data_IF_458292117729
#
_entry.id   IF_458292117729
#
_cell.length_a   1.000
_cell.length_b   1.000
_cell.length_c   1.000
_cell.angle_alpha   90.00
_cell.angle_beta   90.00
_cell.angle_gamma   90.00
#
_symmetry.space_group_name_H-M   'P 1'
#
loop_
_entity.id
_entity.type
_entity.pdbx_description
1 polymer ?
#
# COMPACT_ATOMS: atom_id res chain seq x y z
N UNK A 1 12.67 -1.44 -14.85
CA UNK A 1 11.53 -2.44 -15.07
C UNK A 1 10.66 -1.97 -13.08
N UNK A 2 9.53 -1.58 -13.42
CA UNK A 2 9.32 -1.75 -12.06
C UNK A 2 8.60 -2.56 -10.99
N UNK A 3 9.17 -2.33 -9.55
CA UNK A 3 9.28 -3.68 -8.98
C UNK A 3 7.56 -3.49 -8.45
N UNK A 4 7.13 -4.87 -7.79
CA UNK A 4 6.50 -5.07 -7.22
C UNK A 4 6.12 -4.15 -5.74
N UNK A 5 7.26 -4.24 -5.05
CA UNK A 5 7.81 -3.88 -3.68
C UNK A 5 8.45 -2.93 -3.75
N UNK A 6 8.64 -1.61 -3.34
CA UNK A 6 9.65 -0.68 -3.06
C UNK A 6 10.87 -1.28 -2.33
N UNK A 7 10.28 -1.64 -1.61
CA UNK A 7 11.84 -2.07 -0.19
C UNK A 7 11.38 -3.16 -0.02
N UNK A 8 12.71 -3.80 0.62
CA UNK A 8 12.96 -5.13 0.78
C UNK A 8 11.92 -5.21 2.31
N UNK A 9 12.06 -4.30 2.66
CA UNK A 9 11.01 -4.66 4.20
C UNK A 9 9.53 -4.91 4.37
N UNK A 10 9.09 -4.20 2.89
CA UNK A 10 7.99 -4.67 2.57
C UNK A 10 7.91 -6.20 1.75
N UNK A 11 8.54 -5.65 0.86
CA UNK A 11 8.78 -7.49 0.06
C UNK A 11 8.62 -8.56 1.17
N UNK A 12 9.41 -8.56 2.23
CA UNK A 12 9.47 -9.72 3.21
C UNK A 12 8.16 -9.77 4.30
N UNK A 13 7.72 -8.74 4.35
CA UNK A 13 6.43 -8.84 5.35
C UNK A 13 5.38 -9.54 4.45
N UNK A 14 5.18 -9.06 3.27
CA UNK A 14 4.36 -9.52 2.62
C UNK A 14 4.54 -11.36 2.27
N UNK A 15 5.71 -11.65 2.20
CA UNK A 15 5.99 -12.66 2.09
C UNK A 15 5.44 -14.03 3.17
N UNK A 16 5.58 -12.93 4.56
CA UNK A 16 5.25 -14.12 5.49
C UNK A 16 6.43 -13.79 6.49
N UNK A 17 7.34 -13.23 6.37
CA UNK A 17 8.61 -12.74 7.11
C UNK A 17 8.17 -12.24 8.10
N UNK A 18 8.62 -12.39 10.05
CA UNK A 18 8.37 -11.02 10.88
C UNK A 18 9.45 -9.82 10.40
N UNK A 19 8.80 -8.98 10.21
CA UNK A 19 9.24 -7.73 10.15
C UNK A 19 8.92 -7.01 11.35
N UNK A 20 9.63 -6.63 12.77
CA UNK A 20 9.52 -6.36 13.93
C UNK A 20 9.15 -4.55 13.91
N UNK A 21 9.11 -3.84 13.03
CA UNK A 21 8.24 -2.63 13.16
C UNK A 21 6.94 -2.53 12.68
N UNK A 22 6.43 -3.93 12.01
CA UNK A 22 5.35 -4.42 11.88
C UNK A 22 4.14 -4.77 12.35
N UNK A 23 4.89 -5.39 13.14
CA UNK A 23 4.19 -6.86 13.91
C UNK A 23 2.85 -5.98 14.83
N UNK A 24 3.13 -4.83 15.57
CA UNK A 24 2.08 -3.92 16.33
C UNK A 24 1.00 -4.38 15.27
N UNK A 25 0.67 -3.63 14.25
CA UNK A 25 -0.37 -3.81 13.29
C UNK A 25 -0.42 -4.86 12.29
N UNK A 26 0.23 -6.11 12.17
CA UNK A 26 0.60 -6.68 11.41
C UNK A 26 -0.66 -7.27 10.76
N UNK A 27 -2.38 -7.68 11.42
CA UNK A 27 -2.99 -7.82 10.84
C UNK A 27 -3.72 -6.84 9.95
N UNK A 28 -3.52 -5.98 10.48
CA UNK A 28 -4.19 -4.81 10.11
C UNK A 28 -3.42 -4.57 8.30
N UNK A 29 -2.59 -4.54 8.33
CA UNK A 29 -1.73 -4.31 7.06
C UNK A 29 -1.80 -5.47 6.41
N UNK A 30 -1.92 -7.05 6.52
CA UNK A 30 -2.25 -7.92 5.91
C UNK A 30 -3.67 -7.74 5.46
N UNK A 31 -4.89 -6.94 5.90
CA UNK A 31 -5.46 -6.70 5.33
C UNK A 31 -5.83 -5.96 4.70
N UNK A 32 -5.25 -5.11 4.90
CA UNK A 32 -5.22 -4.00 3.54
C UNK A 32 -4.41 -4.34 2.31
N UNK A 33 -3.46 -4.81 2.43
CA UNK A 33 -2.61 -5.57 1.57
C UNK A 33 -3.52 -6.25 0.37
N UNK A 34 -4.53 -7.25 1.34
CA UNK A 34 -5.01 -8.11 0.73
C UNK A 34 -6.32 -7.45 -0.10
N UNK A 35 -6.73 -6.63 0.36
CA UNK A 35 -7.85 -5.25 -0.49
C UNK A 35 -7.34 -4.58 -1.51
N UNK A 36 -5.77 -4.11 -1.51
CA UNK A 36 -5.31 -3.51 -2.60
C UNK A 36 -4.86 -4.65 -3.58
N UNK A 37 -4.68 -5.66 -3.31
CA UNK A 37 -4.03 -6.55 -4.40
C UNK A 37 -5.18 -7.23 -4.78
N UNK A 38 -6.88 -7.24 -4.62
CA UNK A 38 -7.75 -7.85 -4.73
C UNK A 38 -8.81 -6.72 -5.69
N UNK A 39 -7.90 -5.26 -5.74
CA UNK A 39 -8.75 -4.51 -6.56
C UNK A 39 -8.62 -4.51 -8.23
N UNK A 40 -9.69 -4.54 -8.47
CA UNK A 40 -9.56 -4.47 -10.19
C UNK A 40 -9.43 -2.93 -10.32
N UNK A 41 -9.74 -2.16 -10.13
CA UNK A 41 -9.28 -1.09 -10.13
C UNK A 41 -8.99 -0.17 -9.26
N UNK A 42 -8.18 1.26 -9.31
CA UNK A 42 -7.74 2.14 -8.32
C UNK A 42 -8.99 2.40 -7.88
N UNK A 43 -10.28 2.75 -8.42
CA UNK A 43 -11.13 3.18 -8.12
C UNK A 43 -12.20 2.68 -7.33
N UNK A 44 -11.88 1.08 -6.94
CA UNK A 44 -12.04 0.21 -6.39
C UNK A 44 -11.81 0.58 -4.82
N UNK A 45 -10.65 1.08 -4.92
CA UNK A 45 -9.85 1.21 -3.50
C UNK A 45 -10.25 2.72 -3.17
N UNK A 46 -10.98 3.20 -3.74
CA UNK A 46 -11.80 4.96 -3.52
C UNK A 46 -13.05 4.42 -3.11
N UNK A 47 -13.86 3.70 -3.47
CA UNK A 47 -14.76 3.29 -2.80
C UNK A 47 -15.15 2.51 -1.39
N UNK A 48 -14.13 2.36 -1.23
CA UNK A 48 -14.19 2.09 0.30
C UNK A 48 -13.45 2.71 1.23
N UNK A 49 -14.52 3.64 2.13
CA UNK A 49 -14.21 4.61 2.87
C UNK A 49 -13.41 4.26 4.36
N UNK A 50 -12.97 3.11 4.29
CA UNK A 50 -12.07 2.36 5.25
C UNK A 50 -10.50 2.64 4.80
N UNK A 51 -10.89 2.46 3.49
CA UNK A 51 -9.04 2.85 3.17
C UNK A 51 -8.44 4.42 3.24
N UNK A 52 -9.45 5.17 3.76
CA UNK A 52 -8.90 6.61 3.42
C UNK A 52 -8.12 6.67 2.23
N UNK A 53 -8.26 6.79 1.15
CA UNK A 53 -7.38 6.63 -0.12
C UNK A 53 -7.04 8.19 -0.37
N UNK A 54 -6.05 8.57 -1.08
CA UNK A 54 -4.88 9.60 -1.03
C UNK A 54 -4.93 9.20 -2.25
N UNK A 55 -4.72 10.33 -3.22
CA UNK A 55 -3.70 10.41 -4.48
C UNK A 55 -2.44 11.59 -3.35
N UNK A 56 -1.47 11.51 -3.55
CA UNK A 56 0.22 11.98 -2.72
C UNK A 56 0.29 13.15 -4.17
N UNK A 57 1.12 14.11 -3.17
CA UNK A 57 1.94 15.18 -4.36
C UNK A 57 2.98 15.33 -3.92
N UNK A 58 3.70 16.66 -4.66
CA UNK A 58 5.29 17.01 -4.11
C UNK A 58 5.82 15.85 -5.00
N UNK A 59 6.76 15.37 -3.87
CA UNK A 59 7.79 14.30 -4.47
C UNK A 59 7.01 12.86 -4.65
N UNK A 60 5.77 12.78 -3.92
CA UNK A 60 5.46 11.42 -4.42
C UNK A 60 3.82 11.63 -5.57
N UNK A 61 3.88 12.51 -6.44
CA UNK A 61 3.46 12.80 -7.38
C UNK A 61 3.34 11.65 -8.24
N UNK A 62 2.19 11.15 -8.27
CA UNK A 62 2.04 9.99 -9.15
C UNK A 62 1.35 8.55 -8.51
N UNK A 63 1.77 8.77 -7.14
CA UNK A 63 1.77 7.56 -6.00
C UNK A 63 -0.17 7.93 -5.29
N UNK A 64 -0.22 6.91 -4.64
CA UNK A 64 -1.00 6.77 -3.93
C UNK A 64 -1.28 6.36 -2.23
N UNK A 65 -1.78 6.17 -1.41
CA UNK A 65 -2.21 5.68 -0.28
C UNK A 65 -3.34 5.33 0.26
N UNK A 66 -3.66 4.14 1.01
CA UNK A 66 -4.51 3.67 1.77
C UNK A 66 -4.11 3.14 3.24
N UNK A 67 -4.78 3.69 3.90
CA UNK A 67 -4.51 3.81 5.97
C UNK A 67 -4.74 2.66 6.05
N UNK A 68 -3.52 2.11 7.00
CA UNK A 68 -3.61 0.67 8.16
C UNK A 68 -4.17 1.23 9.44
N UNK A 69 -3.76 2.24 9.93
CA UNK A 69 -3.89 2.83 10.97
C UNK A 69 -3.73 4.34 11.24
N UNK A 70 -3.81 4.94 12.27
CA UNK A 70 -3.69 6.25 12.33
C UNK A 70 -1.99 6.58 12.25
N UNK A 71 -1.38 6.34 11.92
CA UNK A 71 0.40 6.25 11.94
C UNK A 71 1.08 5.78 10.79
N UNK A 72 0.19 4.46 10.02
CA UNK A 72 1.04 3.76 8.77
C UNK A 72 0.27 3.56 7.59
N UNK A 73 0.40 3.93 6.42
CA UNK A 73 -0.11 3.40 5.64
C UNK A 73 0.76 3.33 4.22
N UNK A 74 -0.26 2.75 3.39
CA UNK A 74 0.56 1.59 1.95
C UNK A 74 0.36 2.25 1.37
N UNK A 75 1.84 3.31 0.18
CA UNK A 75 1.96 3.95 -0.51
C UNK A 75 2.28 2.85 -1.77
N UNK A 76 1.89 3.39 -2.73
CA UNK A 76 2.06 2.53 -4.34
C UNK A 76 1.65 3.14 -5.14
N UNK A 77 2.13 2.91 -6.62
CA UNK A 77 1.71 3.22 -7.90
C UNK A 77 0.76 2.37 -8.87
N UNK A 78 -0.19 3.12 -9.43
CA UNK A 78 -1.06 2.49 -9.90
C UNK A 78 -1.39 3.47 -11.41
N UNK A 79 -1.18 2.30 -12.61
CA UNK A 79 -1.55 3.35 -13.83
C UNK A 79 -2.29 2.21 -14.64
N UNK A 80 -2.75 2.81 -15.78
CA UNK A 80 -4.04 2.57 -16.74
C UNK A 80 -3.49 1.47 -17.21
N UNK A 81 -2.16 1.52 -17.68
CA UNK A 81 -1.77 0.64 -18.28
C UNK A 81 -1.50 -1.00 -17.93
N UNK A 82 -0.90 -0.68 -16.36
CA UNK A 82 -0.76 -1.73 -15.86
C UNK A 82 -1.58 -2.41 -15.31
N UNK A 83 -2.91 -1.84 -14.76
CA UNK A 83 -3.99 -2.01 -14.42
C UNK A 83 -4.01 -3.10 -12.80
N UNK A 84 -2.94 -2.65 -11.85
CA UNK A 84 -2.24 -3.30 -11.08
C UNK A 84 -1.42 -2.31 -9.87
N UNK A 85 -1.81 -2.74 -8.76
CA UNK A 85 -0.39 -1.97 -7.63
C UNK A 85 0.76 -2.36 -8.43
N UNK A 86 1.61 -0.90 -7.67
CA UNK A 86 3.30 -1.34 -7.56
C UNK A 86 3.86 -0.71 -7.23
N UNK A 87 5.49 -0.97 -6.84
CA UNK A 87 6.23 -0.37 -6.11
C UNK A 87 5.28 0.07 -4.78
N UNK A 88 4.74 -0.71 -4.20
CA UNK A 88 3.86 -1.00 -2.63
C UNK A 88 5.20 -0.59 -1.90
N UNK A 89 4.86 0.20 -0.48
CA UNK A 89 5.63 0.50 0.33
C UNK A 89 4.82 1.09 1.37
N UNK A 90 4.80 0.29 3.12
CA UNK A 90 4.58 0.58 3.79
C UNK A 90 5.40 1.47 4.66
N UNK A 91 4.74 3.13 4.81
CA UNK A 91 5.61 4.55 5.51
C UNK A 91 4.53 4.61 7.02
N UNK A 92 5.74 4.59 7.60
CA UNK A 92 5.29 5.60 9.09
C UNK A 92 4.86 7.09 8.36
N UNK A 93 3.12 7.23 8.66
CA UNK A 93 2.74 8.55 7.84
C UNK A 93 2.09 9.64 9.05
N UNK A 94 3.16 10.63 9.42
CA UNK A 94 2.55 11.45 10.45
C UNK A 94 3.33 13.27 10.41
#
# INVERSE_FOLDING_TARGET
MPQKYKDKRTARFVSGERVKEFQAFARQAYKRLEILEAAPTKEALMALPSNHFEALGGDRKGQYSICINSQWRICFEWTETKNYPFNIEIVNYH
#
